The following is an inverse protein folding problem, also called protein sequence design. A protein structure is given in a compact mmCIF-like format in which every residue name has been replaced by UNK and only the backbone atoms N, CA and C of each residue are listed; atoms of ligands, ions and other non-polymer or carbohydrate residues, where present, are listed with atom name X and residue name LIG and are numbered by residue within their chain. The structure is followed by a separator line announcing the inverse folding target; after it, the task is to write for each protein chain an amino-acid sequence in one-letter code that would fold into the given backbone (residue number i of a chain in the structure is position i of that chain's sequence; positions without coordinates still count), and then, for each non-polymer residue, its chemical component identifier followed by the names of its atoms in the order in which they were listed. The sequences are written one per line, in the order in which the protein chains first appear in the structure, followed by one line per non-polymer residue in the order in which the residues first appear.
data_IF_314596579691
#
_entry.id   IF_314596579691
#
_cell.length_a   1.000
_cell.length_b   1.000
_cell.length_c   1.000
_cell.angle_alpha   90.00
_cell.angle_beta   90.00
_cell.angle_gamma   90.00
#
_symmetry.space_group_name_H-M   'P 1'
#
loop_
_entity.id
_entity.type
_entity.pdbx_description
1 polymer ?
#
# COMPACT_ATOMS: atom_id res chain seq x y z
N UNK A 1 -6.12 27.86 22.64
CA UNK A 1 -5.08 27.31 22.34
C UNK A 1 -5.22 25.90 21.45
N UNK A 2 -5.81 24.35 22.28
CA UNK A 2 -5.10 23.19 21.91
C UNK A 2 -5.83 22.94 20.23
N UNK A 3 -7.28 24.25 20.08
CA UNK A 3 -7.44 23.73 18.63
C UNK A 3 -6.74 23.79 17.61
N UNK A 4 -6.10 25.10 17.87
CA UNK A 4 -4.82 25.29 16.77
C UNK A 4 -3.98 24.60 16.87
N UNK A 5 -3.76 23.50 17.75
CA UNK A 5 -2.73 22.49 18.12
C UNK A 5 -3.23 21.27 17.18
N UNK A 6 -4.36 21.15 17.55
CA UNK A 6 -5.06 19.90 16.47
C UNK A 6 -5.50 20.28 14.73
N UNK A 7 -5.12 21.18 14.80
CA UNK A 7 -5.49 21.95 12.97
C UNK A 7 -4.59 22.08 12.56
N UNK A 8 -2.97 22.30 13.42
CA UNK A 8 -1.88 22.06 12.64
C UNK A 8 -1.55 20.87 12.57
N UNK A 9 -1.75 19.54 13.56
CA UNK A 9 -1.53 18.29 13.66
C UNK A 9 -2.15 17.80 12.33
N UNK A 10 -3.47 18.33 11.54
CA UNK A 10 -4.58 17.56 10.82
C UNK A 10 -3.71 18.88 9.31
N UNK A 11 -3.16 19.68 9.43
CA UNK A 11 -2.74 20.28 8.16
C UNK A 11 -0.85 19.64 7.84
N UNK A 12 -0.19 18.82 8.97
CA UNK A 12 1.04 18.57 8.48
C UNK A 12 0.83 16.96 8.07
N UNK A 13 -0.29 16.42 8.86
CA UNK A 13 -0.62 14.77 8.07
C UNK A 13 -1.10 15.28 6.76
N UNK A 14 -1.53 16.42 5.93
CA UNK A 14 -2.48 16.61 5.07
C UNK A 14 -1.57 17.23 4.18
N UNK A 15 -0.05 16.79 3.86
CA UNK A 15 0.58 17.57 3.19
C UNK A 15 1.34 16.13 2.21
N UNK A 16 1.42 15.40 2.68
CA UNK A 16 2.11 14.24 2.00
C UNK A 16 1.07 13.00 1.45
N UNK A 17 -0.10 12.99 1.03
CA UNK A 17 -0.84 12.27 1.04
C UNK A 17 -1.21 12.06 -1.05
N UNK A 18 -0.05 11.69 -1.03
CA UNK A 18 -0.54 10.54 -2.10
C UNK A 18 -1.64 9.48 -2.08
N UNK A 19 -2.22 9.92 -3.01
CA UNK A 19 -3.59 9.39 -2.86
C UNK A 19 -3.56 7.93 -2.08
N UNK A 20 -5.02 7.76 -1.08
CA UNK A 20 -5.00 6.29 -0.44
C UNK A 20 -6.20 6.17 -0.89
N UNK A 21 -6.20 4.57 -1.44
CA UNK A 21 -7.51 3.89 -1.58
C UNK A 21 -8.07 3.25 -0.63
N UNK A 22 -9.27 2.83 -0.45
CA UNK A 22 -9.62 2.18 0.77
C UNK A 22 -10.50 0.67 0.33
N UNK A 23 -9.91 -0.23 0.58
CA UNK A 23 -10.14 -1.28 0.61
C UNK A 23 -11.34 -2.58 1.51
N UNK A 24 -12.38 -2.82 1.07
CA UNK A 24 -13.21 -2.78 2.24
C UNK A 24 -13.23 -4.31 3.02
N UNK A 25 -12.17 -4.87 2.71
CA UNK A 25 -12.52 -6.63 3.55
C UNK A 25 -11.45 -6.89 3.23
N UNK A 26 -10.02 -6.90 5.03
CA UNK A 26 -9.26 -8.13 4.84
C UNK A 26 -9.21 -8.79 5.60
N UNK A 27 -8.97 -10.11 6.00
CA UNK A 27 -9.08 -10.92 7.34
C UNK A 27 -7.77 -11.32 7.70
N UNK A 28 -7.91 -10.70 9.10
CA UNK A 28 -6.46 -11.42 9.54
C UNK A 28 -6.63 -12.37 10.87
N UNK A 29 -5.17 -12.57 10.97
CA UNK A 29 -5.39 -13.53 12.34
C UNK A 29 -5.58 -12.61 13.38
N UNK A 30 -6.45 -13.68 14.28
CA UNK A 30 -7.10 -12.95 15.59
C UNK A 30 -6.45 -11.89 16.67
N UNK A 31 -4.78 -12.82 16.75
CA UNK A 31 -4.17 -12.01 17.46
C UNK A 31 -3.44 -10.90 17.24
N UNK A 32 -3.52 -10.47 15.82
CA UNK A 32 -3.29 -9.18 14.80
C UNK A 32 -4.20 -8.40 15.25
N UNK A 33 -5.73 -8.71 15.40
CA UNK A 33 -6.52 -7.91 15.33
C UNK A 33 -6.95 -7.14 16.95
N UNK A 34 -6.20 -8.14 17.97
CA UNK A 34 -6.31 -7.86 19.51
C UNK A 34 -5.11 -7.02 19.39
N UNK A 35 -3.87 -6.84 19.06
CA UNK A 35 -2.69 -6.29 19.20
C UNK A 35 -3.22 -4.85 19.06
N UNK A 36 -4.11 -4.83 16.99
CA UNK A 36 -4.11 -3.85 16.92
C UNK A 36 -5.05 -2.75 17.61
N UNK A 37 -6.20 -3.23 18.47
CA UNK A 37 -7.03 -3.16 19.31
C UNK A 37 -6.76 -2.58 20.31
N UNK A 38 -5.38 -2.74 20.86
CA UNK A 38 -4.71 -2.72 21.95
C UNK A 38 -3.68 -1.34 21.79
N UNK A 39 -3.60 -0.79 20.43
CA UNK A 39 -2.75 0.22 20.20
C UNK A 39 -3.51 1.29 19.68
N UNK A 40 -4.85 1.18 19.39
CA UNK A 40 -5.56 2.18 19.24
C UNK A 40 -6.35 2.56 20.40
N UNK A 41 -6.98 1.69 21.43
CA UNK A 41 -6.80 2.03 22.82
C UNK A 41 -6.21 2.83 23.35
N UNK A 42 -5.06 1.82 23.12
CA UNK A 42 -3.95 2.92 23.86
C UNK A 42 -3.11 4.30 23.21
N UNK A 43 -4.38 4.36 22.18
CA UNK A 43 -4.06 6.20 21.74
C UNK A 43 -3.07 6.62 20.65
N UNK A 44 -2.31 5.34 20.83
CA UNK A 44 -1.06 5.21 19.30
C UNK A 44 -1.54 5.40 18.07
N UNK A 45 -2.62 4.72 17.66
CA UNK A 45 -3.24 5.21 16.34
C UNK A 45 -4.94 5.49 16.55
N UNK A 46 -5.41 6.29 15.74
CA UNK A 46 -6.96 7.02 15.83
C UNK A 46 -8.00 6.00 14.99
N UNK A 47 -7.01 4.87 14.20
CA UNK A 47 -8.29 3.98 14.08
C UNK A 47 -7.39 2.51 13.82
N UNK A 48 -8.18 1.37 13.51
CA UNK A 48 -7.88 0.26 12.89
C UNK A 48 -7.45 0.09 11.66
N UNK A 49 -8.03 1.12 11.27
CA UNK A 49 -7.58 1.22 9.14
C UNK A 49 -6.21 2.26 9.46
N UNK A 50 -6.29 2.82 10.42
CA UNK A 50 -4.53 3.84 10.28
C UNK A 50 -3.38 3.09 10.81
N UNK A 51 -4.44 2.24 11.71
CA UNK A 51 -2.81 1.11 12.19
C UNK A 51 -2.31 0.06 11.29
N UNK A 52 -3.52 -0.66 10.40
CA UNK A 52 -2.87 -1.22 9.04
C UNK A 52 -2.61 -0.57 8.33
N UNK A 53 -3.04 0.39 8.02
CA UNK A 53 -2.42 1.05 6.75
C UNK A 53 -0.64 1.33 7.15
N UNK A 54 -0.33 1.51 8.47
CA UNK A 54 1.18 2.18 8.89
C UNK A 54 1.83 0.62 8.58
N UNK A 55 1.18 -0.22 9.41
CA UNK A 55 2.01 -1.97 9.60
C UNK A 55 1.99 -2.75 8.01
N UNK A 56 0.86 -2.19 7.32
CA UNK A 56 1.15 -3.02 5.74
C UNK A 56 2.07 -1.96 5.11
N UNK A 57 2.43 -0.63 5.20
CA UNK A 57 3.80 0.11 4.74
C UNK A 57 4.75 -0.26 5.13
N UNK A 58 5.35 -0.47 6.69
CA UNK A 58 5.92 -0.99 7.03
C UNK A 58 6.62 -2.46 6.57
N UNK A 59 5.51 -3.14 6.28
CA UNK A 59 5.71 -4.89 5.75
C UNK A 59 6.43 -4.15 4.62
N UNK A 60 5.71 -3.25 3.49
CA UNK A 60 6.59 -3.43 2.20
C UNK A 60 7.48 -3.04 1.81
N UNK A 61 7.88 -1.96 3.02
CA UNK A 61 9.40 -1.18 3.10
C UNK A 61 10.05 -2.44 3.08
N UNK A 62 9.81 -3.14 4.75
CA UNK A 62 11.15 -4.10 5.17
C UNK A 62 11.57 -5.25 3.88
N UNK A 63 10.30 -5.42 3.02
CA UNK A 63 10.41 -6.48 1.65
C UNK A 63 11.05 -5.54 1.08
N UNK A 64 10.84 -4.80 0.50
CA UNK A 64 11.75 -4.02 -0.40
C UNK A 64 12.29 -4.45 -1.45
N UNK A 65 13.31 -5.38 -1.24
CA UNK A 65 14.45 -5.94 -2.16
C UNK A 65 13.68 -6.78 -2.79
N UNK A 66 12.91 -7.44 -2.21
CA UNK A 66 12.28 -8.76 -2.70
C UNK A 66 11.74 -8.13 -4.11
N UNK A 67 10.36 -6.94 -3.42
CA UNK A 67 9.58 -6.61 -4.25
C UNK A 67 9.52 -5.47 -5.08
N UNK A 68 10.87 -5.39 -5.26
CA UNK A 68 11.94 -4.62 -6.57
C UNK A 68 12.01 -5.90 -7.54
N UNK A 69 12.71 -7.26 -7.40
CA UNK A 69 12.79 -8.41 -7.94
C UNK A 69 11.76 -9.01 -8.64
N UNK A 70 10.60 -8.99 -7.86
CA UNK A 70 9.12 -9.46 -8.44
C UNK A 70 8.81 -8.25 -9.37
N UNK A 71 9.23 -6.81 -9.19
CA UNK A 71 8.44 -5.91 -9.95
C UNK A 71 9.32 -5.61 -11.34
N UNK A 72 10.40 -6.16 -11.13
CA UNK A 72 11.34 -6.45 -12.50
C UNK A 72 11.08 -7.41 -13.34
N UNK A 73 10.63 -9.06 -12.60
CA UNK A 73 10.20 -9.94 -13.68
C UNK A 73 9.19 -10.02 -14.30
N UNK A 74 8.15 -8.64 -12.98
CA UNK A 74 6.73 -8.50 -14.23
C UNK A 74 6.44 -7.95 -15.35
N UNK A 75 7.53 -6.78 -14.94
CA UNK A 75 7.83 -5.87 -16.17
C UNK A 75 8.43 -6.72 -17.71
N UNK A 76 9.44 -7.49 -17.49
CA UNK A 76 9.85 -8.65 -18.41
C UNK A 76 8.90 -9.25 -18.61
N UNK A 77 7.92 -10.29 -18.34
CA UNK A 77 6.64 -10.79 -18.50
C UNK A 77 5.65 -9.74 -19.57
N UNK A 78 5.76 -8.69 -18.86
CA UNK A 78 4.83 -7.48 -19.96
C UNK A 78 5.16 -7.75 -21.17
N UNK A 79 6.62 -7.14 -21.40
CA UNK A 79 7.15 -7.01 -22.27
C UNK A 79 7.34 -8.45 -23.17
N UNK A 80 7.68 -9.11 -22.88
CA UNK A 80 7.19 -10.54 -23.90
C UNK A 80 6.47 -10.51 -24.13
N UNK A 81 4.99 -10.48 -23.72
CA UNK A 81 3.86 -10.53 -24.40
C UNK A 81 3.79 -9.64 -24.90
N UNK A 82 3.93 -8.34 -24.80
CA UNK A 82 4.22 -7.47 -26.13
C UNK A 82 4.58 -7.68 -27.65
N UNK A 83 5.75 -8.25 -27.23
CA UNK A 83 7.20 -8.78 -28.20
C UNK A 83 5.96 -10.00 -29.01
N UNK A 84 5.41 -10.84 -28.59
CA UNK A 84 4.53 -11.92 -29.15
C UNK A 84 2.87 -11.59 -29.73
N UNK A 85 2.59 -10.49 -29.47
CA UNK A 85 1.97 -9.97 -30.00
C UNK A 85 1.88 -9.45 -31.34
N UNK A 86 3.36 -8.28 -31.54
CA UNK A 86 3.64 -7.87 -32.09
C UNK A 86 4.01 -8.67 -33.43
N UNK A 87 4.77 -10.08 -33.44
CA UNK A 87 5.10 -10.43 -33.99
C UNK A 87 4.09 -11.18 -34.85
N UNK A 88 3.08 -11.74 -33.98
CA UNK A 88 1.66 -12.15 -34.63
C UNK A 88 0.76 -11.14 -35.47
N UNK A 89 0.82 -10.44 -35.30
CA UNK A 89 0.36 -8.99 -36.32
C UNK A 89 1.06 -8.81 -37.56
N UNK A 90 2.14 -8.44 -37.43
CA UNK A 90 2.94 -8.54 -38.30
C UNK A 90 3.10 -9.51 -39.64
N UNK A 91 3.22 -10.76 -39.15
CA UNK A 91 2.83 -11.86 -40.10
C UNK A 91 1.54 -12.42 -40.33
N UNK A 92 0.71 -11.46 -39.56
CA UNK A 92 -1.09 -11.68 -40.43
C UNK A 92 -0.95 -10.23 -40.96
N UNK A 93 -0.48 -9.80 -41.43
CA UNK A 93 -0.28 -8.23 -42.91
C UNK A 93 0.40 -9.29 -43.77
N UNK A 94 1.23 -10.06 -44.03
CA UNK A 94 2.00 -10.12 -44.96
C UNK A 94 1.40 -11.50 -45.74
#
# INVERSE_FOLDING_TARGET
ARDLLRARRRAAIGRERGGSVVISSIRLPQGDVEMIDLLVEAGVFRSRSEAVAYFTHKGLEASRDLLERVKSKVEELKRIREELVKEFRIEGQA
#
